data_IF_797386280952
#
_entry.id   IF_797386280952
#
_cell.length_a   1.000
_cell.length_b   1.000
_cell.length_c   1.000
_cell.angle_alpha   90.00
_cell.angle_beta   90.00
_cell.angle_gamma   90.00
#
_symmetry.space_group_name_H-M   'P 1'
#
loop_
_entity.id
_entity.type
_entity.pdbx_description
1 polymer ?
#
# COMPACT_ATOMS: atom_id res chain seq x y z
N UNK A 1 15.51 -15.87 15.72
CA UNK A 1 14.87 -16.61 15.55
C UNK A 1 13.63 -16.58 14.31
N UNK A 2 13.55 -17.32 13.74
CA UNK A 2 13.13 -17.62 12.31
C UNK A 2 11.38 -17.74 12.03
N UNK A 3 10.13 -17.16 11.57
CA UNK A 3 9.11 -18.00 11.13
C UNK A 3 8.34 -17.19 10.42
N UNK A 4 8.75 -18.18 9.04
CA UNK A 4 8.78 -17.81 7.54
C UNK A 4 6.91 -18.53 7.59
N UNK A 5 5.77 -18.17 7.13
CA UNK A 5 4.30 -18.41 7.05
C UNK A 5 4.98 -18.73 6.00
N UNK A 6 4.52 -20.00 5.17
CA UNK A 6 4.73 -20.29 3.84
C UNK A 6 2.79 -21.19 3.77
N UNK A 7 2.01 -20.35 2.97
CA UNK A 7 0.76 -21.13 2.21
C UNK A 7 1.11 -22.32 1.26
N UNK A 8 0.56 -23.14 1.77
CA UNK A 8 0.40 -24.85 1.02
C UNK A 8 -0.32 -24.43 -0.50
N UNK A 9 0.26 -24.42 -1.66
CA UNK A 9 -0.56 -25.00 -2.59
C UNK A 9 -0.45 -26.33 -2.80
N UNK A 10 -1.54 -27.15 -2.97
CA UNK A 10 -2.71 -28.31 -3.48
C UNK A 10 -1.61 -27.92 -4.70
N UNK A 11 -1.09 -29.45 -4.57
CA UNK A 11 -1.02 -29.99 -6.42
C UNK A 11 -1.66 -31.21 -7.13
N UNK A 12 -2.15 -30.63 -7.65
CA UNK A 12 -3.43 -31.80 -8.43
C UNK A 12 -2.36 -32.06 -9.82
N UNK A 13 -2.31 -33.88 -9.65
CA UNK A 13 -1.03 -33.93 -10.12
C UNK A 13 -1.85 -34.57 -11.70
N UNK A 14 -1.50 -34.19 -12.91
CA UNK A 14 -1.90 -34.96 -14.23
C UNK A 14 -1.06 -35.39 -15.05
N UNK A 15 -1.02 -36.74 -15.62
CA UNK A 15 0.04 -37.50 -15.71
C UNK A 15 0.13 -37.01 -17.43
N UNK A 16 1.15 -36.79 -18.18
CA UNK A 16 1.05 -36.50 -19.62
C UNK A 16 0.60 -38.15 -20.53
N UNK A 17 0.25 -37.92 -21.84
CA UNK A 17 0.91 -38.92 -22.82
C UNK A 17 0.27 -38.32 -24.11
N UNK A 18 0.47 -37.85 -25.40
CA UNK A 18 0.75 -38.48 -26.65
C UNK A 18 1.39 -37.73 -27.52
N UNK A 19 2.22 -38.13 -28.17
CA UNK A 19 2.94 -37.29 -29.17
C UNK A 19 2.90 -36.58 -30.61
N UNK A 20 3.18 -36.11 -30.48
CA UNK A 20 3.47 -35.68 -32.15
C UNK A 20 4.34 -35.08 -32.62
N UNK A 21 5.28 -35.53 -33.89
CA UNK A 21 6.47 -34.53 -34.48
C UNK A 21 5.53 -33.74 -35.72
N UNK A 22 6.18 -32.38 -35.39
CA UNK A 22 5.74 -31.38 -36.82
C UNK A 22 7.09 -30.64 -36.79
N UNK A 23 8.30 -31.08 -37.91
CA UNK A 23 9.43 -30.15 -38.51
C UNK A 23 8.31 -28.72 -39.18
N UNK A 24 8.55 -27.80 -38.65
CA UNK A 24 8.04 -26.51 -39.18
C UNK A 24 9.07 -25.61 -39.01
N UNK A 25 9.97 -25.26 -39.76
CA UNK A 25 10.94 -23.93 -39.76
C UNK A 25 9.70 -22.64 -39.75
N UNK A 26 9.77 -22.39 -38.55
CA UNK A 26 8.51 -20.69 -38.95
C UNK A 26 9.36 -19.75 -38.07
N UNK A 27 9.86 -18.44 -39.20
CA UNK A 27 10.46 -17.70 -38.41
C UNK A 27 9.73 -17.07 -37.28
N UNK A 28 10.08 -16.99 -35.85
CA UNK A 28 9.37 -16.05 -35.19
C UNK A 28 9.55 -14.56 -35.50
N UNK A 29 7.94 -14.03 -36.14
CA UNK A 29 8.26 -12.89 -35.95
C UNK A 29 7.88 -12.10 -34.66
N UNK A 30 9.03 -11.68 -33.96
CA UNK A 30 8.88 -10.99 -32.85
C UNK A 30 7.85 -9.79 -32.71
N UNK A 31 6.62 -10.09 -32.34
CA UNK A 31 5.43 -9.14 -32.79
C UNK A 31 5.80 -8.14 -31.49
N UNK A 32 5.89 -6.79 -32.07
CA UNK A 32 6.53 -5.72 -31.18
C UNK A 32 5.66 -5.40 -29.75
N UNK A 33 6.17 -5.66 -28.66
CA UNK A 33 5.11 -5.16 -27.67
C UNK A 33 4.51 -3.88 -28.12
N UNK A 34 3.12 -3.56 -27.76
CA UNK A 34 2.62 -2.08 -28.26
C UNK A 34 3.43 -1.64 -27.50
N UNK A 35 3.90 0.05 -28.25
CA UNK A 35 4.28 0.86 -27.50
C UNK A 35 3.02 1.30 -26.36
N UNK A 36 3.80 1.29 -24.82
CA UNK A 36 2.37 2.08 -23.74
C UNK A 36 1.54 3.39 -24.83
N UNK A 37 0.39 3.50 -24.50
CA UNK A 37 0.03 4.32 -25.35
C UNK A 37 0.23 5.88 -24.46
N UNK A 38 0.66 6.71 -25.11
CA UNK A 38 1.02 8.34 -24.60
C UNK A 38 0.08 8.48 -23.42
N UNK A 39 0.45 8.57 -22.41
CA UNK A 39 -0.80 9.50 -21.28
C UNK A 39 -0.69 10.69 -21.43
N UNK A 40 -1.79 11.28 -21.34
CA UNK A 40 -2.17 12.51 -21.62
C UNK A 40 -1.12 13.93 -20.69
N UNK A 41 -0.83 15.07 -20.98
CA UNK A 41 0.42 15.15 -20.11
C UNK A 41 -0.39 15.69 -18.98
N UNK A 42 -1.78 16.23 -18.89
CA UNK A 42 -2.34 16.48 -17.81
C UNK A 42 -2.60 15.19 -16.45
N UNK A 43 -2.45 14.11 -17.26
CA UNK A 43 -2.95 13.07 -16.27
C UNK A 43 -1.16 12.74 -15.83
N UNK A 44 0.01 12.66 -16.42
CA UNK A 44 1.20 12.43 -15.93
C UNK A 44 1.81 14.04 -15.10
N UNK A 45 0.89 14.69 -15.06
CA UNK A 45 1.32 15.81 -14.38
C UNK A 45 0.57 15.65 -12.79
N UNK A 46 -1.03 15.20 -13.03
CA UNK A 46 -1.79 14.62 -11.41
C UNK A 46 -0.94 13.41 -11.11
N UNK A 47 -0.49 12.36 -11.68
CA UNK A 47 0.28 11.37 -11.26
C UNK A 47 1.08 12.06 -10.54
N UNK A 48 2.00 12.76 -11.16
CA UNK A 48 3.57 13.09 -10.29
C UNK A 48 2.93 13.99 -9.04
N UNK A 49 2.08 15.26 -8.87
CA UNK A 49 1.63 15.97 -7.76
C UNK A 49 1.26 14.79 -6.69
N UNK A 50 0.59 13.49 -7.51
CA UNK A 50 0.09 12.80 -6.17
C UNK A 50 1.55 11.86 -5.75
N UNK A 51 2.74 11.67 -6.63
CA UNK A 51 3.70 10.68 -5.94
C UNK A 51 4.20 11.91 -5.02
N UNK A 52 3.92 13.05 -5.14
CA UNK A 52 5.23 14.47 -4.62
C UNK A 52 4.96 14.35 -2.97
N UNK A 53 4.01 13.55 -2.72
CA UNK A 53 3.09 13.91 -1.57
C UNK A 53 3.38 12.21 -0.75
N UNK A 54 2.71 11.41 -1.58
CA UNK A 54 2.59 10.38 -1.23
C UNK A 54 4.03 9.44 -0.95
N UNK A 55 4.99 9.59 -1.90
CA UNK A 55 6.43 9.38 -1.55
C UNK A 55 6.90 9.38 -0.07
N UNK A 56 7.28 10.56 0.14
CA UNK A 56 7.57 10.66 1.50
C UNK A 56 6.92 10.53 2.58
N UNK A 57 5.60 10.61 2.54
CA UNK A 57 5.22 10.06 3.47
C UNK A 57 4.51 8.62 3.91
N UNK A 58 4.83 7.71 2.48
CA UNK A 58 4.79 6.52 2.84
C UNK A 58 6.44 6.10 3.39
N UNK A 59 7.29 6.72 2.75
CA UNK A 59 9.12 6.35 3.30
C UNK A 59 8.62 7.18 4.73
N UNK A 60 8.34 8.03 6.05
CA UNK A 60 7.67 8.35 7.14
C UNK A 60 6.93 7.32 7.62
N UNK A 61 5.98 6.79 6.93
CA UNK A 61 5.04 5.83 7.60
C UNK A 61 5.48 4.56 7.67
N UNK A 62 6.72 3.99 6.73
CA UNK A 62 7.17 2.75 6.52
C UNK A 62 7.95 2.71 7.85
N UNK A 63 9.09 3.69 8.14
CA UNK A 63 10.37 3.82 9.34
C UNK A 63 9.30 3.90 10.38
N UNK A 64 8.54 4.16 10.85
CA UNK A 64 7.70 4.46 12.47
C UNK A 64 6.89 3.50 12.45
N UNK A 65 6.14 2.58 11.28
CA UNK A 65 5.99 1.14 11.63
C UNK A 65 6.82 0.48 11.66
N UNK A 66 7.50 0.80 11.13
CA UNK A 66 8.98 -0.61 11.49
C UNK A 66 9.21 -0.07 12.77
N UNK A 67 9.34 0.93 13.17
CA UNK A 67 10.17 1.01 14.44
C UNK A 67 9.51 0.45 15.61
N UNK A 68 7.90 1.02 15.48
CA UNK A 68 6.82 0.53 16.15
C UNK A 68 6.58 -1.10 16.86
N UNK A 69 6.74 -2.06 15.43
CA UNK A 69 6.42 -3.65 15.21
C UNK A 69 7.72 -3.77 15.83
N UNK A 70 9.37 -3.41 15.56
CA UNK A 70 10.56 -3.60 15.75
C UNK A 70 10.86 -3.30 17.04
N UNK A 71 12.12 -2.60 17.23
CA UNK A 71 12.90 -1.55 18.31
C UNK A 71 12.55 -1.31 19.74
N UNK A 72 10.86 -0.52 18.57
CA UNK A 72 10.56 0.07 19.94
C UNK A 72 8.94 -0.75 20.32
N UNK A 73 8.98 -2.00 20.35
CA UNK A 73 7.91 -3.22 20.64
C UNK A 73 7.90 -3.11 22.14
N UNK A 74 9.38 -3.46 22.60
CA UNK A 74 8.79 -3.75 24.31
C UNK A 74 9.26 -2.30 24.89
N UNK A 75 9.03 -0.85 24.44
CA UNK A 75 9.29 0.66 25.15
C UNK A 75 8.23 0.92 24.88
N UNK A 76 7.38 1.03 26.08
CA UNK A 76 6.10 1.85 25.83
C UNK A 76 6.25 3.26 25.81
N UNK A 77 6.99 4.17 26.29
CA UNK A 77 7.10 5.57 25.84
C UNK A 77 7.72 5.74 24.30
N UNK A 78 8.68 4.62 23.64
CA UNK A 78 8.77 4.86 22.10
C UNK A 78 7.83 4.97 21.29
N UNK A 79 7.38 3.24 21.75
CA UNK A 79 5.88 3.14 20.84
C UNK A 79 4.81 4.14 20.71
N UNK A 80 4.56 4.57 22.09
CA UNK A 80 3.41 5.69 22.05
C UNK A 80 4.10 6.70 21.26
N UNK A 81 5.49 7.35 21.03
CA UNK A 81 6.25 8.21 20.39
C UNK A 81 6.04 7.90 18.68
N UNK A 82 6.38 6.74 18.48
CA UNK A 82 6.23 6.34 17.12
C UNK A 82 4.45 6.37 16.35
N UNK A 83 3.32 5.91 17.35
CA UNK A 83 2.10 5.99 16.95
C UNK A 83 1.38 7.59 16.91
N UNK A 84 2.00 8.31 17.49
CA UNK A 84 1.68 10.27 17.47
C UNK A 84 2.28 10.40 16.33
N UNK A 85 3.52 10.15 15.63
CA UNK A 85 3.87 10.57 14.05
C UNK A 85 3.21 9.95 13.44
N UNK A 86 2.64 8.68 13.22
CA UNK A 86 1.90 8.02 12.34
C UNK A 86 0.79 8.87 11.93
N UNK A 87 0.00 8.98 13.50
CA UNK A 87 -1.12 9.84 13.30
C UNK A 87 -0.74 11.28 12.68
N UNK A 88 0.21 11.77 13.23
CA UNK A 88 0.37 13.45 12.43
C UNK A 88 0.71 13.00 11.01
N UNK A 89 1.48 12.20 10.82
CA UNK A 89 1.79 11.86 9.02
C UNK A 89 0.71 11.61 8.08
N UNK A 90 0.21 10.32 8.92
CA UNK A 90 -1.47 10.21 7.81
C UNK A 90 -2.51 12.24 8.19
N UNK A 91 -2.55 12.64 9.00
CA UNK A 91 -3.24 13.99 8.58
C UNK A 91 -2.88 14.83 8.15
N UNK A 92 -1.18 14.90 7.81
CA UNK A 92 -0.48 15.70 6.79
C UNK A 92 -0.61 15.40 5.76
N UNK A 93 -0.68 14.24 4.92
CA UNK A 93 -0.80 13.39 3.86
C UNK A 93 -2.47 14.07 3.47
N UNK A 94 -3.47 13.90 3.85
CA UNK A 94 -4.98 13.95 4.12
C UNK A 94 -5.04 15.06 3.65
N UNK A 95 -4.60 16.52 4.34
CA UNK A 95 -4.50 18.07 3.97
C UNK A 95 -3.50 17.89 2.78
N UNK A 96 -2.62 17.42 2.81
CA UNK A 96 -2.17 17.69 1.06
C UNK A 96 -2.91 16.89 0.00
N UNK A 97 -3.33 16.20 0.43
CA UNK A 97 -4.23 15.25 -0.72
C UNK A 97 -5.78 15.97 -1.18
N UNK A 98 -5.91 16.30 -0.21
CA UNK A 98 -7.56 17.41 -0.29
C UNK A 98 -7.29 18.65 -1.05
N UNK A 99 -5.91 18.95 -1.61
CA UNK A 99 -5.53 19.72 -1.87
C UNK A 99 -5.20 20.04 -3.72
N UNK A 100 -5.10 18.13 -3.76
CA UNK A 100 -4.70 17.93 -5.23
C UNK A 100 -6.13 18.40 -6.17
N UNK A 101 -5.76 18.82 -7.52
CA UNK A 101 -7.00 18.71 -8.39
C UNK A 101 -6.23 17.37 -9.20
N UNK A 102 -7.32 16.38 -8.65
CA UNK A 102 -6.87 15.43 -9.39
C UNK A 102 -8.30 14.75 -10.70
N UNK A 103 -7.51 14.28 -11.69
CA UNK A 103 -8.84 14.03 -12.49
C UNK A 103 -10.18 13.10 -12.16
N UNK A 104 -11.24 13.38 -12.61
CA UNK A 104 -12.55 13.30 -12.18
C UNK A 104 -12.50 11.53 -11.26
N UNK A 105 -12.03 10.61 -12.52
CA UNK A 105 -11.60 9.12 -11.66
C UNK A 105 -11.09 8.67 -10.89
N UNK A 106 -9.75 9.43 -10.45
CA UNK A 106 -8.71 9.47 -8.95
C UNK A 106 -9.31 10.30 -7.79
N UNK A 107 -10.36 11.54 -8.54
CA UNK A 107 -10.95 12.35 -7.58
C UNK A 107 -11.84 11.49 -6.54
N UNK A 108 -12.83 10.57 -6.72
CA UNK A 108 -13.42 9.81 -6.82
C UNK A 108 -13.22 8.62 -5.33
N UNK A 109 -11.68 8.54 -5.61
CA UNK A 109 -11.37 7.45 -4.39
C UNK A 109 -10.21 8.64 -3.02
N UNK A 110 -10.68 10.34 -3.39
CA UNK A 110 -9.76 11.03 -2.03
C UNK A 110 -10.47 11.23 -1.19
N UNK A 111 -12.45 11.17 -1.17
CA UNK A 111 -13.11 11.51 0.21
C UNK A 111 -12.75 9.95 0.79
N UNK A 112 -12.75 8.62 -0.02
CA UNK A 112 -12.72 7.88 1.11
C UNK A 112 -11.15 7.30 1.03
N UNK A 113 -10.16 7.57 0.63
CA UNK A 113 -9.15 7.50 1.50
C UNK A 113 -9.06 8.45 2.57
N UNK A 114 -9.13 9.79 2.80
CA UNK A 114 -9.08 10.62 3.90
C UNK A 114 -9.91 10.13 4.86
N UNK A 115 -10.93 9.74 4.39
CA UNK A 115 -11.98 9.04 5.82
C UNK A 115 -11.52 7.53 6.25
N UNK A 116 -10.56 6.94 5.60
CA UNK A 116 -10.03 5.95 6.02
C UNK A 116 -8.89 5.97 6.64
N UNK A 117 -8.03 7.28 5.95
CA UNK A 117 -6.57 7.38 7.09
C UNK A 117 -7.17 8.30 8.68
N UNK A 118 -7.96 8.71 8.48
CA UNK A 118 -8.71 9.43 9.67
C UNK A 118 -8.89 8.19 10.69
N UNK A 119 -10.21 7.56 10.01
CA UNK A 119 -10.41 6.68 11.11
C UNK A 119 -9.10 5.53 11.82
N UNK A 120 -8.01 5.65 10.90
CA UNK A 120 -6.93 4.76 11.29
C UNK A 120 -6.03 5.55 12.01
N UNK A 121 -5.89 7.28 11.87
CA UNK A 121 -5.14 7.99 12.55
C UNK A 121 -5.95 8.06 13.69
N UNK A 122 -7.13 8.28 14.00
CA UNK A 122 -7.88 8.26 15.15
C UNK A 122 -8.06 6.98 16.22
N UNK A 123 -7.48 5.83 15.57
CA UNK A 123 -7.20 4.31 16.60
C UNK A 123 -5.90 4.40 16.84
N UNK A 124 -4.82 5.20 16.19
CA UNK A 124 -2.89 5.29 16.31
C UNK A 124 -3.04 6.45 17.70
N UNK A 125 -3.93 7.27 17.52
CA UNK A 125 -3.79 7.83 18.56
C UNK A 125 -4.34 7.91 19.85
N UNK A 126 -5.28 6.98 19.59
CA UNK A 126 -5.98 6.27 21.06
C UNK A 126 -4.93 5.33 21.60
N UNK A 127 -4.51 4.41 20.65
CA UNK A 127 -3.24 3.39 21.07
C UNK A 127 -1.92 4.17 21.43
N UNK A 128 -1.69 5.19 21.42
CA UNK A 128 -0.86 6.18 21.74
C UNK A 128 -0.81 7.17 23.26
N UNK A 129 -2.34 6.91 23.56
CA UNK A 129 -2.70 6.72 25.38
C UNK A 129 -2.33 5.61 25.94
N UNK A 130 -2.21 4.24 25.37
CA UNK A 130 -2.33 3.14 26.32
C UNK A 130 -1.70 3.07 27.12
N UNK A 131 -2.02 2.68 28.76
CA UNK A 131 -1.37 3.28 30.00
C UNK A 131 -0.12 1.66 29.97
N UNK A 132 -0.05 1.21 29.29
CA UNK A 132 0.80 -0.17 29.47
C UNK A 132 1.07 -1.05 27.81
N UNK A 133 1.69 -1.95 27.48
CA UNK A 133 2.26 -2.65 26.47
C UNK A 133 1.39 -3.84 26.87
N UNK A 134 0.70 -4.82 27.43
CA UNK A 134 -0.40 -5.42 26.73
C UNK A 134 -1.44 -4.86 26.55
N UNK A 135 -1.97 -3.81 27.24
CA UNK A 135 -2.75 -3.02 26.23
C UNK A 135 -2.98 -2.59 24.70
N UNK A 136 -1.95 -1.93 24.72
CA UNK A 136 -1.45 -1.72 23.49
C UNK A 136 -0.88 -2.52 22.56
N UNK A 137 -0.57 -3.73 22.77
CA UNK A 137 -0.59 -5.20 22.56
C UNK A 137 -1.94 -5.86 21.74
N UNK A 138 -2.79 -5.22 22.35
CA UNK A 138 -4.18 -5.93 22.21
C UNK A 138 -4.80 -4.95 21.53
N UNK A 139 -4.07 -3.70 21.29
CA UNK A 139 -4.70 -2.80 19.91
C UNK A 139 -4.46 -3.62 18.36
N UNK A 140 -3.12 -3.93 18.34
CA UNK A 140 -2.58 -4.17 16.85
C UNK A 140 -3.33 -4.99 16.29
N UNK A 141 -3.69 -5.88 16.36
CA UNK A 141 -4.77 -6.26 15.46
C UNK A 141 -6.04 -5.37 14.43
N UNK A 142 -6.05 -4.60 15.43
CA UNK A 142 -7.13 -3.33 15.02
C UNK A 142 -6.37 -2.50 14.13
N UNK A 143 -5.76 -2.01 14.41
CA UNK A 143 -4.60 -0.96 13.76
C UNK A 143 -3.96 -1.60 12.33
N UNK A 144 -3.36 -3.02 12.45
CA UNK A 144 -3.42 -3.90 11.04
C UNK A 144 -4.52 -3.88 9.99
N UNK A 145 -5.83 -4.10 10.99
CA UNK A 145 -6.98 -4.08 10.18
C UNK A 145 -7.60 -2.75 9.85
N UNK A 146 -6.98 -1.96 9.81
CA UNK A 146 -7.40 -0.30 9.35
C UNK A 146 -6.35 -0.28 8.26
N UNK A 147 -5.41 -1.06 8.09
CA UNK A 147 -4.62 -0.71 6.45
C UNK A 147 -5.70 -0.98 5.36
N UNK A 148 -6.39 -1.80 5.45
CA UNK A 148 -7.21 -2.34 4.32
C UNK A 148 -7.96 -1.90 3.56
N UNK A 149 -9.07 -0.53 4.11
CA UNK A 149 -9.34 0.46 3.45
C UNK A 149 -8.28 1.55 3.21
N UNK A 150 -7.37 1.45 3.27
CA UNK A 150 -6.25 2.57 2.97
C UNK A 150 -6.04 1.81 1.55
N UNK A 151 -5.05 0.86 1.71
CA UNK A 151 -4.41 -0.07 0.70
C UNK A 151 -5.66 0.16 -0.89
N UNK A 152 -6.90 -0.49 -0.55
CA UNK A 152 -7.89 -0.66 -1.16
C UNK A 152 -7.98 0.78 -1.98
N UNK A 153 -8.32 2.29 -1.18
CA UNK A 153 -8.56 3.36 -1.69
C UNK A 153 -7.21 4.25 -2.56
N UNK A 154 -6.02 3.89 -2.37
CA UNK A 154 -4.79 4.11 -2.85
C UNK A 154 -4.65 3.12 -4.09
N UNK A 155 -4.67 1.73 -4.22
CA UNK A 155 -4.62 1.20 -5.17
C UNK A 155 -5.55 1.76 -6.29
N UNK A 156 -6.67 2.54 -6.16
CA UNK A 156 -7.98 2.94 -6.83
C UNK A 156 -7.52 4.28 -7.36
N UNK A 157 -6.69 5.16 -6.41
CA UNK A 157 -5.92 6.27 -7.01
C UNK A 157 -5.10 6.44 -8.18
N UNK A 158 -3.71 5.39 -7.45
CA UNK A 158 -3.17 4.52 -8.51
C UNK A 158 -3.49 4.11 -9.79
N UNK A 159 -3.90 3.27 -9.85
CA UNK A 159 -4.93 2.79 -11.18
C UNK A 159 -5.81 3.71 -11.96
N UNK A 160 -6.07 5.08 -11.34
CA UNK A 160 -7.08 5.70 -12.01
C UNK A 160 -5.76 6.88 -12.81
N UNK A 161 -4.70 6.79 -11.86
CA UNK A 161 -3.68 8.00 -12.49
C UNK A 161 -2.82 6.96 -13.50
N UNK A 162 -2.65 5.71 -13.99
CA UNK A 162 -1.81 5.00 -14.68
C UNK A 162 -0.48 4.45 -13.51
N UNK A 163 -0.74 4.95 -12.40
CA UNK A 163 0.56 4.09 -11.73
C UNK A 163 0.63 2.87 -11.35
N UNK A 164 1.78 2.21 -11.40
CA UNK A 164 2.22 0.77 -11.00
C UNK A 164 0.89 0.79 -9.45
N UNK A 165 0.72 -0.56 -9.08
CA UNK A 165 0.36 -0.51 -7.82
C UNK A 165 1.27 -0.10 -6.64
N UNK A 166 0.84 -0.17 -5.23
CA UNK A 166 1.45 0.42 -4.37
C UNK A 166 2.53 -0.58 -4.06
N UNK A 167 3.80 -0.18 -3.20
CA UNK A 167 4.27 -1.84 -2.78
C UNK A 167 3.56 -2.45 -1.68
N UNK A 168 3.40 -3.41 -1.80
CA UNK A 168 2.98 -4.31 -0.41
C UNK A 168 3.87 -4.51 0.47
N UNK A 169 4.43 -5.06 1.72
CA UNK A 169 4.72 -5.13 2.53
C UNK A 169 4.59 -5.68 3.51
#
# INVERSE_FOLDING_TARGET
MNRLWGAVPVVVGAVLAVSGCAVGLGASASVPAPAPAARPAAAAAAAAAYLAIATPANHRLDADFDRFDGADRGDLAAARADLRDIAATEHAFDRDLARLALPQAAAAWVRPLISANETRADLTARAATSGSLPLLNGLRPRLTAANAPVERAVTGIRADLGLPPPDTH
#
